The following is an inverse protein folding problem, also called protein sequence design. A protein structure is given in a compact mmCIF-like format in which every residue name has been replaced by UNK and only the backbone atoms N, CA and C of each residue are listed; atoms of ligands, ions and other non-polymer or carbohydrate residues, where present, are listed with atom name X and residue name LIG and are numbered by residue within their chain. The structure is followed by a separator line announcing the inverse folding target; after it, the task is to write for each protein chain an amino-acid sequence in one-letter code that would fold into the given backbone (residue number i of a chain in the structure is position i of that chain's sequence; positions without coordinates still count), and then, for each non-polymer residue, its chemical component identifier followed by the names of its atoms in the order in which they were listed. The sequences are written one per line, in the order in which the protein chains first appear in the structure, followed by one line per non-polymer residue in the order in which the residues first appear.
data_IF_387945436112
#
_entry.id   IF_387945436112
#
_cell.length_a   1.000
_cell.length_b   1.000
_cell.length_c   1.000
_cell.angle_alpha   90.00
_cell.angle_beta   90.00
_cell.angle_gamma   90.00
#
_symmetry.space_group_name_H-M   'P 1'
#
loop_
_entity.id
_entity.type
_entity.pdbx_description
1 polymer ?
#
# COMPACT_ATOMS: atom_id res chain seq x y z
N UNK A 1 15.83 -2.07 13.10
CA UNK A 1 15.61 -1.39 12.71
C UNK A 1 14.02 -1.01 12.42
N UNK A 2 13.07 -0.01 11.81
CA UNK A 2 11.90 -0.29 11.57
C UNK A 2 12.10 0.71 10.22
N UNK A 3 11.67 -0.01 9.20
CA UNK A 3 11.31 0.48 8.01
C UNK A 3 9.74 1.19 7.79
N UNK A 4 9.62 2.58 7.27
CA UNK A 4 8.68 3.31 7.37
C UNK A 4 8.71 4.06 5.80
N UNK A 5 7.29 3.28 5.12
CA UNK A 5 7.43 4.11 4.07
C UNK A 5 5.87 5.03 4.07
N UNK A 6 6.30 6.00 3.16
CA UNK A 6 5.31 6.89 3.31
C UNK A 6 4.84 7.17 2.07
N UNK A 7 3.51 7.19 1.44
CA UNK A 7 3.08 8.15 0.02
C UNK A 7 2.05 8.07 0.04
N UNK A 8 1.86 9.95 -0.76
CA UNK A 8 1.01 10.54 -0.86
C UNK A 8 0.55 10.34 -2.02
N UNK A 9 -0.89 10.68 -1.95
CA UNK A 9 -2.05 10.01 -3.51
C UNK A 9 -3.16 11.03 -3.24
N UNK A 10 -2.94 11.47 -4.91
CA UNK A 10 -4.01 12.74 -4.87
C UNK A 10 -5.69 11.92 -4.36
N UNK A 11 -6.07 10.48 -5.52
CA UNK A 11 -7.18 10.41 -4.93
C UNK A 11 -7.28 8.68 -4.65
N UNK A 12 -8.22 8.35 -4.14
CA UNK A 12 -8.44 7.01 -3.80
C UNK A 12 -8.60 5.93 -4.91
N UNK A 13 -8.89 6.35 -6.12
CA UNK A 13 -8.83 5.84 -7.41
C UNK A 13 -7.30 5.59 -8.19
N UNK A 14 -6.56 6.56 -7.99
CA UNK A 14 -5.05 6.85 -7.80
C UNK A 14 -4.55 5.71 -7.38
N UNK A 15 -4.51 5.84 -5.89
CA UNK A 15 -3.67 4.99 -5.05
C UNK A 15 -4.48 3.25 -5.45
N UNK A 16 -5.67 2.91 -5.70
CA UNK A 16 -6.50 1.68 -5.72
C UNK A 16 -5.76 0.75 -6.83
N UNK A 17 -5.80 1.80 -7.71
CA UNK A 17 -4.94 1.33 -9.82
C UNK A 17 -3.34 0.96 -8.96
N UNK A 18 -2.82 1.67 -8.26
CA UNK A 18 -1.27 1.38 -8.18
C UNK A 18 -1.42 0.43 -6.98
N UNK A 19 -2.11 -0.33 -6.56
CA UNK A 19 -2.05 -0.90 -5.45
C UNK A 19 -2.48 -2.21 -6.02
N UNK A 20 -3.30 -2.17 -7.24
CA UNK A 20 -3.30 -3.42 -8.01
C UNK A 20 -2.16 -3.89 -9.27
N UNK A 21 -1.17 -2.93 -9.19
CA UNK A 21 -0.04 -2.68 -10.34
C UNK A 21 0.81 -3.82 -9.82
N UNK A 22 1.69 -4.66 -10.89
CA UNK A 22 2.96 -4.89 -10.90
C UNK A 22 4.02 -4.50 -9.87
N UNK A 23 3.89 -3.26 -10.17
CA UNK A 23 5.16 -2.51 -9.02
C UNK A 23 4.69 -2.18 -7.64
N UNK A 24 4.00 -2.08 -7.51
CA UNK A 24 3.28 -2.95 -6.17
C UNK A 24 3.47 -4.35 -5.82
N UNK A 25 3.07 -4.87 -6.23
CA UNK A 25 3.03 -6.55 -5.71
C UNK A 25 4.87 -6.41 -5.77
N UNK A 26 5.78 -5.89 -6.55
CA UNK A 26 7.52 -6.30 -6.37
C UNK A 26 8.08 -5.54 -4.99
N UNK A 27 6.92 -4.40 -4.19
CA UNK A 27 7.41 -3.58 -3.72
C UNK A 27 6.54 -4.39 -2.28
N UNK A 28 5.30 -4.91 -2.15
CA UNK A 28 4.95 -5.82 -1.12
C UNK A 28 5.83 -6.96 -1.06
N UNK A 29 6.37 -7.56 -2.07
CA UNK A 29 6.88 -8.76 -1.43
C UNK A 29 8.30 -8.48 -0.92
N UNK A 30 8.80 -7.78 -1.44
CA UNK A 30 10.12 -6.81 -0.75
C UNK A 30 9.61 -6.27 0.87
N UNK A 31 8.94 -5.80 1.25
CA UNK A 31 8.06 -4.96 2.58
C UNK A 31 7.61 -6.33 3.60
N UNK A 32 6.99 -7.48 2.70
CA UNK A 32 6.75 -8.81 3.62
C UNK A 32 8.25 -9.54 3.46
N UNK A 33 9.37 -9.38 3.35
CA UNK A 33 10.94 -10.05 3.44
C UNK A 33 11.69 -9.45 3.98
N UNK A 34 11.28 -8.01 4.35
CA UNK A 34 12.20 -7.22 5.64
C UNK A 34 12.09 -7.62 6.84
N UNK A 35 13.00 -7.84 7.63
CA UNK A 35 13.23 -8.16 8.92
C UNK A 35 12.31 -7.00 9.53
N UNK A 36 11.61 -7.77 10.41
CA UNK A 36 10.47 -6.46 11.20
C UNK A 36 9.51 -6.25 10.80
N UNK A 37 8.65 -5.64 11.29
CA UNK A 37 7.50 -5.13 11.03
C UNK A 37 7.79 -3.57 10.39
N UNK A 38 7.58 -3.25 9.31
CA UNK A 38 7.90 -2.05 8.42
C UNK A 38 6.46 -1.64 8.55
N UNK A 39 6.43 -0.25 8.54
CA UNK A 39 5.26 0.80 8.72
C UNK A 39 4.84 1.49 7.62
N UNK A 40 3.54 1.14 7.25
CA UNK A 40 3.32 1.41 5.41
C UNK A 40 2.22 2.39 5.81
N UNK A 41 2.23 3.55 5.09
CA UNK A 41 1.19 4.82 5.30
C UNK A 41 0.65 5.36 3.76
N UNK A 42 -0.44 5.20 3.01
CA UNK A 42 -1.14 5.80 2.13
C UNK A 42 -1.31 7.33 2.78
N UNK A 43 -1.38 8.05 2.30
CA UNK A 43 -1.89 9.40 2.49
C UNK A 43 -2.59 9.82 1.52
N UNK A 44 -3.97 10.09 2.07
CA UNK A 44 -4.88 10.79 1.14
C UNK A 44 -5.47 11.86 1.35
N UNK A 45 -6.31 12.80 0.57
CA UNK A 45 -6.77 14.42 1.54
C UNK A 45 -7.84 13.91 2.14
N UNK A 46 -7.62 13.91 3.44
CA UNK A 46 -8.38 13.55 4.47
C UNK A 46 -8.39 12.17 5.09
N UNK A 47 -7.67 11.76 4.65
CA UNK A 47 -7.67 10.11 5.45
C UNK A 47 -5.81 10.11 5.39
N UNK A 48 -5.48 8.64 5.95
CA UNK A 48 -4.61 8.02 5.97
C UNK A 48 -5.21 6.73 6.27
N UNK A 49 -4.38 5.35 4.88
CA UNK A 49 -4.61 3.90 4.98
C UNK A 49 -3.24 3.35 5.40
N UNK A 50 -3.53 2.51 5.98
CA UNK A 50 -2.31 1.56 5.99
C UNK A 50 -1.78 0.27 5.73
N UNK A 51 -1.10 -0.94 5.25
CA UNK A 51 -0.73 -2.07 4.47
C UNK A 51 -2.34 -2.72 4.88
N UNK A 52 -3.23 -2.81 5.26
CA UNK A 52 -4.24 -3.63 5.35
C UNK A 52 -5.37 -3.54 4.23
N UNK A 53 -5.24 -1.64 3.87
CA UNK A 53 -5.88 -1.38 3.01
C UNK A 53 -5.21 -1.58 1.59
N UNK A 54 -4.15 -2.11 1.21
CA UNK A 54 -3.19 -2.36 0.26
C UNK A 54 -3.88 -3.91 0.24
N UNK A 55 -4.27 -4.55 1.27
CA UNK A 55 -4.57 -5.93 1.02
C UNK A 55 -5.98 -6.25 0.84
N UNK A 56 -6.56 -5.48 1.23
CA UNK A 56 -8.31 -5.34 0.87
C UNK A 56 -8.26 -5.07 -0.40
N UNK A 57 -7.69 -4.24 -0.98
CA UNK A 57 -7.79 -3.64 -2.48
C UNK A 57 -7.42 -4.80 -3.05
N UNK A 58 -6.57 -5.24 -3.13
CA UNK A 58 -5.94 -6.65 -3.89
C UNK A 58 -6.60 -7.40 -3.76
N UNK A 59 -7.17 -8.11 -3.06
CA UNK A 59 -8.07 -9.33 -2.51
C UNK A 59 -9.81 -9.07 -3.01
N UNK A 60 -9.95 -7.58 -2.80
CA UNK A 60 -10.99 -7.34 -3.49
C UNK A 60 -11.28 -7.74 -4.61
N UNK A 61 -12.53 -8.61 -5.55
CA UNK A 61 -12.79 -8.71 -6.57
C UNK A 61 -13.10 -7.53 -7.50
N UNK A 62 -12.64 -7.53 -8.49
CA UNK A 62 -12.46 -6.84 -9.85
C UNK A 62 -13.87 -6.54 -10.43
N UNK A 63 -14.52 -5.38 -10.52
CA UNK A 63 -15.70 -5.43 -11.54
C UNK A 63 -15.56 -4.62 -12.70
#
# INVERSE_FOLDING_TARGET
MTISYVEDWRTEDDLQRELRSDRFTALAELLESASGHPSVEFALPGAIRGIEYAQQVRNAPVR
#
